data_IF_870945865520
#
_entry.id   IF_870945865520
#
_cell.length_a   1.000
_cell.length_b   1.000
_cell.length_c   1.000
_cell.angle_alpha   90.00
_cell.angle_beta   90.00
_cell.angle_gamma   90.00
#
_symmetry.space_group_name_H-M   'P 1'
#
loop_
_entity.id
_entity.type
_entity.pdbx_description
1 polymer ?
#
# COMPACT_ATOMS: atom_id res chain seq x y z
N UNK A 1 -0.57 -11.62 11.48
CA UNK A 1 0.28 -11.17 13.21
C UNK A 1 -0.40 -11.11 14.53
N UNK A 2 -0.72 -9.98 14.26
CA UNK A 2 -1.53 -9.87 16.20
C UNK A 2 -2.88 -9.94 16.12
N UNK A 3 -3.85 -9.34 14.74
CA UNK A 3 -5.19 -9.81 14.80
C UNK A 3 -6.09 -11.43 14.58
N UNK A 4 -6.17 -12.03 15.34
CA UNK A 4 -6.32 -13.37 15.23
C UNK A 4 -7.89 -13.34 14.67
N UNK A 5 -8.75 -12.37 15.50
CA UNK A 5 -10.36 -12.09 15.23
C UNK A 5 -10.47 -10.92 14.58
N UNK A 6 -11.34 -10.86 14.19
CA UNK A 6 -12.15 -9.51 12.94
C UNK A 6 -12.12 -8.45 14.40
N UNK A 7 -11.62 -7.15 13.73
CA UNK A 7 -11.33 -6.06 14.28
C UNK A 7 -11.70 -4.37 13.86
N UNK A 8 -12.81 -3.86 14.06
CA UNK A 8 -12.97 -2.77 13.28
C UNK A 8 -12.60 -1.42 14.00
N UNK A 9 -11.84 -0.83 13.52
CA UNK A 9 -11.10 0.78 13.84
C UNK A 9 -11.77 2.27 13.30
N UNK A 10 -13.30 2.47 13.60
CA UNK A 10 -13.26 4.03 13.25
C UNK A 10 -12.06 4.70 14.03
N UNK A 11 -12.10 5.72 12.78
CA UNK A 11 -10.82 7.12 12.64
C UNK A 11 -11.96 8.00 12.71
N UNK A 12 -12.38 8.40 13.89
CA UNK A 12 -12.96 9.95 13.50
C UNK A 12 -12.13 11.35 12.93
N UNK A 13 -12.58 12.23 12.48
CA UNK A 13 -12.52 13.13 12.29
C UNK A 13 -11.32 13.74 13.55
N UNK A 14 -10.36 14.37 13.22
CA UNK A 14 -9.42 15.29 13.98
C UNK A 14 -8.38 14.51 14.84
N UNK A 15 -8.03 14.13 15.42
CA UNK A 15 -6.81 13.38 16.36
C UNK A 15 -7.49 11.94 16.93
N UNK A 16 -6.95 11.19 16.49
CA UNK A 16 -7.26 9.73 16.92
C UNK A 16 -6.09 8.94 17.50
N UNK A 17 -6.01 8.39 18.90
CA UNK A 17 -5.40 8.03 19.53
C UNK A 17 -4.99 6.73 19.98
N UNK A 18 -4.76 5.44 19.52
CA UNK A 18 -3.85 4.31 19.56
C UNK A 18 -2.86 4.04 20.92
N UNK A 19 -3.81 3.59 22.09
CA UNK A 19 -3.06 2.85 23.22
C UNK A 19 -3.04 2.19 23.89
N UNK A 20 -1.76 1.82 24.41
CA UNK A 20 -1.91 0.16 24.75
C UNK A 20 -0.38 -0.49 25.57
N UNK A 21 -0.16 -1.78 25.94
CA UNK A 21 1.35 -1.60 26.22
C UNK A 21 2.16 -2.38 25.00
N UNK A 22 3.10 -2.15 25.54
CA UNK A 22 3.81 -2.76 24.53
C UNK A 22 4.12 -4.27 23.68
N UNK A 23 4.14 -4.63 22.97
CA UNK A 23 3.35 -6.04 22.00
C UNK A 23 2.24 -5.90 21.92
N UNK A 24 0.93 -5.12 22.18
CA UNK A 24 -0.53 -5.74 22.05
C UNK A 24 -0.97 -5.18 20.31
N UNK A 25 0.07 -4.98 19.89
CA UNK A 25 -0.22 -4.65 18.13
C UNK A 25 -0.49 -3.40 17.50
N UNK A 26 -0.19 -2.51 18.32
CA UNK A 26 -0.76 -0.85 17.72
C UNK A 26 -0.13 -0.84 16.62
N UNK A 27 1.78 -1.00 16.63
CA UNK A 27 2.33 -1.24 14.93
C UNK A 27 1.73 -2.03 14.36
N UNK A 28 1.38 -3.12 14.33
CA UNK A 28 0.60 -3.74 13.42
C UNK A 28 -0.37 -3.12 12.68
N UNK A 29 -1.46 -1.88 13.52
CA UNK A 29 -2.23 -1.71 12.68
C UNK A 29 -1.90 -0.70 11.68
N UNK A 30 -0.94 0.15 11.89
CA UNK A 30 0.13 1.07 10.87
C UNK A 30 0.82 0.67 9.89
N UNK A 31 1.47 -1.02 10.08
CA UNK A 31 1.58 -1.81 9.20
C UNK A 31 0.06 -2.12 8.49
N UNK A 32 -0.36 -2.58 8.17
CA UNK A 32 -1.74 -2.93 8.12
C UNK A 32 -2.60 -1.92 7.26
N UNK A 33 -2.55 -0.79 7.31
CA UNK A 33 -2.59 0.64 6.43
C UNK A 33 -1.64 0.55 5.15
N UNK A 34 -0.61 0.41 5.50
CA UNK A 34 0.34 0.25 4.48
C UNK A 34 0.66 -0.86 3.59
N UNK A 35 0.06 -2.17 4.38
CA UNK A 35 0.06 -3.07 3.22
C UNK A 35 -0.75 -3.13 2.43
N UNK A 36 -1.76 -2.08 2.65
CA UNK A 36 -3.49 -2.18 2.16
C UNK A 36 -3.38 -1.10 0.96
N UNK A 37 -2.67 -0.19 1.29
CA UNK A 37 -1.81 1.08 0.36
C UNK A 37 -0.92 0.57 -0.53
N UNK A 38 -0.20 -0.68 -0.57
CA UNK A 38 0.31 -0.91 -1.70
C UNK A 38 1.82 -1.59 -1.33
N UNK A 39 1.93 -1.61 0.11
CA UNK A 39 3.46 -2.06 0.90
C UNK A 39 3.61 -3.44 0.22
N UNK A 40 4.39 -3.42 -0.75
CA UNK A 40 4.96 -5.00 -1.27
C UNK A 40 6.24 -5.65 -0.41
N UNK A 41 6.50 -4.42 0.13
CA UNK A 41 8.50 -5.29 1.02
C UNK A 41 7.77 -5.53 2.23
N UNK A 42 8.41 -7.21 2.73
CA UNK A 42 7.47 -8.38 3.59
C UNK A 42 9.08 -7.36 4.93
N UNK A 43 10.34 -6.85 4.12
CA UNK A 43 11.05 -6.49 5.65
C UNK A 43 10.24 -5.00 5.87
N UNK A 44 9.68 -4.34 5.35
CA UNK A 44 9.03 -2.99 5.18
C UNK A 44 7.84 -3.27 6.63
N UNK A 45 7.20 -4.73 6.53
CA UNK A 45 6.15 -4.73 7.30
C UNK A 45 6.90 -6.12 8.38
N UNK A 46 8.11 -5.95 8.75
CA UNK A 46 9.02 -6.62 9.65
C UNK A 46 8.59 -7.69 9.77
N UNK A 47 8.63 -8.96 7.99
CA UNK A 47 8.22 -10.00 8.14
C UNK A 47 9.68 -10.60 7.38
N UNK A 48 9.67 -12.14 6.65
CA UNK A 48 11.04 -12.64 5.79
C UNK A 48 10.15 -12.81 4.51
N UNK A 49 8.65 -13.16 4.84
CA UNK A 49 7.82 -12.87 3.60
C UNK A 49 6.54 -12.27 3.90
N UNK A 50 5.92 -12.54 2.33
CA UNK A 50 4.64 -11.62 2.73
C UNK A 50 3.52 -12.64 2.89
N UNK A 51 3.62 -13.99 3.73
CA UNK A 51 3.15 -14.82 4.39
C UNK A 51 2.94 -14.44 5.40
N UNK A 52 4.23 -13.91 6.43
CA UNK A 52 4.18 -13.25 7.76
C UNK A 52 3.20 -12.73 8.50
N UNK A 53 2.59 -11.51 7.61
CA UNK A 53 1.40 -10.78 7.62
C UNK A 53 0.34 -11.90 8.34
N UNK A 54 0.05 -13.49 7.83
CA UNK A 54 -1.25 -13.74 8.13
C UNK A 54 -0.36 -14.71 9.40
N UNK A 55 -1.64 -14.58 10.43
CA UNK A 55 -1.41 -15.28 11.69
C UNK A 55 -0.87 -16.65 11.91
N UNK A 56 0.28 -17.17 12.37
CA UNK A 56 0.97 -18.24 12.31
C UNK A 56 0.48 -19.22 13.48
N UNK A 57 -0.41 -19.27 14.28
CA UNK A 57 -0.78 -20.05 15.61
C UNK A 57 -0.11 -20.06 16.59
N UNK A 58 -0.44 -20.07 17.80
CA UNK A 58 0.09 -19.86 18.93
C UNK A 58 0.03 -21.42 19.50
N UNK A 59 0.22 -21.64 21.10
CA UNK A 59 -0.06 -23.32 21.49
C UNK A 59 -1.44 -23.58 21.79
N UNK A 60 -2.10 -21.91 21.72
CA UNK A 60 -3.70 -21.91 22.18
C UNK A 60 -4.61 -21.86 21.15
N UNK A 61 -4.25 -20.91 19.79
CA UNK A 61 -4.68 -20.86 18.74
C UNK A 61 -3.64 -21.33 17.59
N UNK A 62 -5.46 -21.78 16.57
CA UNK A 62 -4.50 -22.24 15.38
C UNK A 62 -4.45 -21.51 14.30
N UNK A 63 -3.17 -21.58 13.68
CA UNK A 63 -2.92 -21.03 12.75
C UNK A 63 -3.96 -20.36 11.29
N UNK A 64 -4.11 -19.31 10.53
CA UNK A 64 -4.97 -18.79 9.54
C UNK A 64 -4.57 -19.32 8.68
N UNK A 65 -5.68 -19.23 7.51
CA UNK A 65 -4.99 -19.54 5.87
C UNK A 65 -5.05 -18.18 5.16
N UNK A 66 -5.13 -17.27 6.31
CA UNK A 66 -5.67 -16.19 5.30
C UNK A 66 -5.25 -14.69 6.18
N UNK A 67 -4.81 -13.65 5.59
CA UNK A 67 -5.28 -12.15 6.00
C UNK A 67 -5.86 -11.41 5.28
N UNK A 68 -6.65 -10.87 5.54
CA UNK A 68 -7.72 -9.86 5.11
C UNK A 68 -7.79 -8.16 5.90
N UNK A 69 -7.46 -7.14 5.68
CA UNK A 69 -7.81 -5.51 5.60
C UNK A 69 -8.52 -4.97 4.44
N UNK A 70 -9.61 -4.56 5.39
CA UNK A 70 -10.44 -3.33 4.34
C UNK A 70 -10.23 -1.90 4.88
N UNK A 71 -10.23 -1.04 4.10
CA UNK A 71 -10.26 0.39 4.32
C UNK A 71 -11.24 1.20 3.42
N UNK A 72 -12.03 1.66 4.60
CA UNK A 72 -13.39 2.17 4.11
C UNK A 72 -12.76 3.92 3.86
N UNK A 73 -12.70 4.69 3.16
CA UNK A 73 -12.76 6.17 3.27
C UNK A 73 -13.57 6.58 1.91
N UNK A 74 -13.51 8.25 2.36
CA UNK A 74 -13.74 8.93 1.10
C UNK A 74 -13.25 9.54 0.05
N UNK A 75 -13.30 9.52 -1.17
CA UNK A 75 -12.66 10.12 -2.35
C UNK A 75 -12.88 11.69 -2.27
N UNK A 76 -12.22 12.45 -2.98
CA UNK A 76 -11.87 14.03 -3.39
C UNK A 76 -13.54 13.96 -3.53
N UNK A 77 -14.28 13.15 -4.20
CA UNK A 77 -15.94 13.85 -4.48
C UNK A 77 -16.50 13.70 -3.57
N UNK A 78 -15.84 12.82 -2.23
CA UNK A 78 -16.79 12.54 -0.93
C UNK A 78 -17.85 11.27 -1.45
N UNK A 79 -17.03 10.45 -2.51
CA UNK A 79 -17.98 9.27 -2.80
C UNK A 79 -17.00 8.07 -1.47
N UNK A 80 -18.14 6.93 -1.13
CA UNK A 80 -17.54 6.10 0.05
C UNK A 80 -16.86 5.08 -0.84
N UNK A 81 -15.62 4.62 -0.80
CA UNK A 81 -14.38 3.82 -1.16
C UNK A 81 -13.90 2.92 -0.86
N UNK A 82 -14.50 1.46 -0.41
CA UNK A 82 -13.68 0.41 0.19
C UNK A 82 -12.65 -0.18 -0.88
N UNK A 83 -11.73 -0.31 0.11
CA UNK A 83 -10.22 -1.02 -0.87
C UNK A 83 -10.04 -2.05 0.26
N UNK A 84 -10.28 -3.25 -0.44
CA UNK A 84 -9.71 -4.22 0.77
C UNK A 84 -8.29 -5.38 -0.25
N UNK A 85 -7.66 -5.40 0.72
CA UNK A 85 -6.32 -6.76 0.16
C UNK A 85 -6.52 -7.81 1.12
N UNK A 86 -6.25 -8.63 0.29
CA UNK A 86 -6.40 -9.87 0.97
C UNK A 86 -5.29 -10.99 0.05
N UNK A 87 -4.40 -11.77 1.25
CA UNK A 87 -3.60 -12.55 1.37
C UNK A 87 -4.26 -13.93 1.59
N UNK A 88 -3.73 -14.97 0.76
CA UNK A 88 -3.90 -16.08 1.30
C UNK A 88 -2.63 -16.95 0.96
N UNK A 89 -2.11 -17.97 2.19
CA UNK A 89 -1.22 -18.84 2.21
C UNK A 89 -0.64 -19.37 1.33
N UNK A 90 0.12 -19.56 0.23
CA UNK A 90 0.36 -20.35 -1.31
C UNK A 90 -0.36 -19.72 -2.52
N UNK A 91 -1.25 -18.76 -2.33
CA UNK A 91 -2.29 -18.22 -3.23
C UNK A 91 -2.05 -17.09 -3.49
N UNK A 92 -1.12 -16.32 -2.97
CA UNK A 92 -0.44 -14.79 -3.21
C UNK A 92 -1.63 -13.70 -2.59
N UNK A 93 -1.07 -12.93 -3.39
CA UNK A 93 -2.23 -11.63 -2.77
C UNK A 93 -3.43 -10.57 -3.79
N UNK A 94 -4.31 -10.65 -3.26
CA UNK A 94 -5.52 -9.83 -4.09
C UNK A 94 -6.00 -8.17 -3.80
N UNK A 95 -6.10 -7.49 -4.78
CA UNK A 95 -7.02 -6.56 -3.95
C UNK A 95 -8.18 -6.34 -4.43
N UNK A 96 -9.03 -5.42 -4.24
CA UNK A 96 -10.65 -4.91 -4.68
C UNK A 96 -10.88 -3.47 -4.22
N UNK A 97 -11.57 -3.07 -4.92
CA UNK A 97 -12.28 -2.11 -5.00
C UNK A 97 -13.54 -2.22 -5.06
N UNK A 98 -14.42 -1.48 -4.13
CA UNK A 98 -15.59 -1.87 -4.17
C UNK A 98 -16.36 -2.85 -4.87
N UNK A 99 -15.96 -3.93 -3.96
CA UNK A 99 -15.56 -5.30 -4.18
C UNK A 99 -15.49 -5.98 -6.15
N UNK A 100 -14.74 -5.13 -6.64
CA UNK A 100 -14.39 -5.61 -7.86
C UNK A 100 -12.95 -5.35 -7.59
N UNK A 101 -12.74 -6.73 -8.34
CA UNK A 101 -11.26 -7.24 -8.35
C UNK A 101 -10.11 -6.43 -9.12
N UNK A 102 -9.03 -5.86 -8.79
CA UNK A 102 -8.11 -4.58 -9.80
C UNK A 102 -6.79 -4.89 -9.20
N UNK A 103 -5.80 -4.76 -10.10
CA UNK A 103 -4.52 -4.89 -10.24
C UNK A 103 -3.58 -3.96 -8.80
N UNK A 104 -2.76 -4.50 -8.22
CA UNK A 104 -2.12 -3.72 -7.00
C UNK A 104 -1.80 -2.23 -7.24
N UNK A 105 -1.16 -1.91 -9.00
CA UNK A 105 -0.78 -1.14 -9.55
C UNK A 105 -2.14 0.10 -9.63
N UNK A 106 -3.11 -0.36 -9.73
CA UNK A 106 -4.53 0.90 -9.78
C UNK A 106 -4.88 1.21 -8.18
N UNK A 107 -4.45 0.36 -6.68
CA UNK A 107 -4.76 0.52 -5.79
C UNK A 107 -3.85 1.76 -5.48
N UNK A 108 -2.10 1.34 -5.86
CA UNK A 108 -1.13 2.47 -5.64
C UNK A 108 -1.12 3.41 -6.22
N UNK A 109 -2.04 3.23 -7.53
CA UNK A 109 -2.63 4.90 -7.94
C UNK A 109 -3.50 6.19 -7.54
N UNK A 110 -4.44 5.29 -6.96
CA UNK A 110 -5.70 5.73 -6.16
C UNK A 110 -4.91 6.69 -4.76
N UNK A 111 -3.82 5.44 -4.03
CA UNK A 111 -3.61 6.23 -2.66
C UNK A 111 -2.54 7.30 -3.43
N UNK A 112 -1.55 7.33 -4.71
CA UNK A 112 -0.64 7.87 -4.39
C UNK A 112 -1.47 9.72 -5.24
N UNK A 113 -2.89 9.47 -5.66
CA UNK A 113 -3.43 10.61 -6.24
C UNK A 113 -3.99 11.42 -5.23
N UNK A 114 -4.35 10.49 -3.79
CA UNK A 114 -5.12 10.93 -2.76
C UNK A 114 -3.90 11.10 -1.94
N UNK A 115 -2.48 11.29 -2.71
CA UNK A 115 -1.26 11.76 -1.53
C UNK A 115 -0.79 11.11 -0.51
N UNK A 116 -1.41 9.79 -0.31
CA UNK A 116 -1.50 9.15 0.83
C UNK A 116 -1.17 7.81 0.61
N UNK A 117 -0.26 7.46 -0.21
CA UNK A 117 0.93 5.90 -0.74
C UNK A 117 1.58 5.59 0.52
N UNK A 118 1.58 4.48 0.63
CA UNK A 118 2.49 3.51 0.83
C UNK A 118 3.67 4.15 1.58
N UNK A 119 4.16 4.67 1.41
CA UNK A 119 5.46 5.75 1.08
C UNK A 119 5.29 6.85 1.20
N UNK A 120 3.84 7.33 1.70
CA UNK A 120 3.88 8.56 1.63
C UNK A 120 4.52 9.53 3.16
N UNK A 121 5.04 10.54 3.02
CA UNK A 121 5.57 10.89 4.25
C UNK A 121 4.58 11.73 5.26
N UNK A 122 3.13 11.70 5.04
CA UNK A 122 2.30 11.58 5.71
C UNK A 122 1.52 10.42 6.87
N UNK A 123 2.48 8.91 6.70
CA UNK A 123 3.20 8.04 7.23
C UNK A 123 3.83 7.85 7.89
N UNK A 124 4.01 8.22 8.80
CA UNK A 124 5.26 8.50 9.80
C UNK A 124 5.67 7.08 10.71
N UNK A 125 6.39 6.45 10.60
CA UNK A 125 6.27 5.18 11.20
C UNK A 125 7.28 5.46 12.10
N UNK A 126 8.23 4.41 13.32
CA UNK A 126 8.98 4.96 14.46
C UNK A 126 10.35 4.95 13.26
N UNK A 127 11.49 5.55 13.77
CA UNK A 127 12.75 5.90 13.16
C UNK A 127 12.60 6.34 11.47
N UNK A 128 11.55 6.52 11.14
CA UNK A 128 11.43 7.01 9.34
C UNK A 128 11.92 8.66 9.51
N UNK A 129 11.94 9.59 10.52
CA UNK A 129 12.36 10.77 10.84
C UNK A 129 13.79 10.37 10.62
N UNK A 130 14.39 9.74 11.06
CA UNK A 130 16.07 9.55 11.01
C UNK A 130 16.19 8.93 9.51
N UNK A 131 15.39 8.53 8.55
CA UNK A 131 15.68 7.86 7.58
C UNK A 131 15.52 9.19 6.71
N UNK A 132 14.57 10.47 6.53
CA UNK A 132 14.08 11.31 5.75
C UNK A 132 15.54 12.07 6.11
N UNK A 133 15.64 12.20 7.07
CA UNK A 133 17.31 13.47 7.88
C UNK A 133 18.20 12.19 6.78
N UNK A 134 18.64 10.99 6.89
CA UNK A 134 19.73 10.71 6.03
C UNK A 134 19.38 10.55 4.40
N UNK A 135 18.40 10.50 4.15
CA UNK A 135 17.95 10.44 2.60
C UNK A 135 18.82 10.85 1.74
N UNK A 136 19.02 10.12 0.48
CA UNK A 136 19.84 10.99 -0.31
C UNK A 136 18.99 11.88 -1.72
N UNK A 137 19.27 12.98 -1.91
CA UNK A 137 18.45 13.77 -2.62
C UNK A 137 17.40 13.55 -3.72
N UNK A 138 17.70 12.37 -4.34
CA UNK A 138 16.74 11.64 -5.26
C UNK A 138 15.69 11.20 -4.15
N UNK A 139 15.61 10.31 -3.05
CA UNK A 139 15.04 10.09 -2.40
C UNK A 139 14.28 11.12 -1.62
N UNK A 140 15.03 12.09 -1.27
CA UNK A 140 13.90 13.84 -0.72
C UNK A 140 13.15 14.10 -1.57
N UNK A 141 13.65 14.22 -3.47
CA UNK A 141 12.67 14.75 -4.18
C UNK A 141 11.63 13.88 -3.90
N UNK A 142 11.57 12.81 -3.87
CA UNK A 142 10.42 12.11 -4.30
C UNK A 142 9.34 11.85 -3.12
N UNK A 143 10.04 11.94 -1.54
CA UNK A 143 8.93 12.58 -0.85
C UNK A 143 8.31 13.74 -0.93
N UNK A 144 9.00 15.09 -1.70
CA UNK A 144 8.64 16.48 -1.40
C UNK A 144 7.02 16.23 -3.02
N UNK A 145 7.76 15.39 -3.94
CA UNK A 145 6.30 14.95 -4.83
C UNK A 145 5.41 14.41 -4.14
N UNK A 146 5.53 13.30 -3.55
CA UNK A 146 4.35 12.56 -2.75
C UNK A 146 3.63 13.90 -1.91
N UNK A 147 4.59 14.25 -1.30
CA UNK A 147 3.45 15.62 -0.49
C UNK A 147 3.09 16.51 -1.12
N UNK A 148 3.51 16.76 -2.13
CA UNK A 148 2.96 17.83 -3.32
C UNK A 148 1.58 16.59 -3.94
N UNK A 149 1.75 15.72 -3.72
CA UNK A 149 0.41 15.07 -4.85
C UNK A 149 0.70 14.55 -6.08
N UNK A 150 2.06 14.89 -6.69
CA UNK A 150 1.89 15.00 -7.96
C UNK A 150 2.91 13.58 -8.03
N UNK A 151 2.90 12.43 -7.55
CA UNK A 151 3.95 11.64 -7.58
C UNK A 151 3.12 10.22 -8.76
N UNK A 152 1.51 10.48 -8.59
CA UNK A 152 0.65 9.98 -9.32
C UNK A 152 0.99 10.31 -10.69
N UNK A 153 0.65 11.44 -10.98
CA UNK A 153 1.57 12.12 -12.39
C UNK A 153 2.64 11.77 -13.01
N UNK A 154 3.37 11.38 -11.97
CA UNK A 154 4.90 10.69 -12.73
C UNK A 154 4.71 9.58 -12.76
N UNK A 155 4.02 9.05 -12.47
CA UNK A 155 3.65 7.44 -12.57
C UNK A 155 3.16 6.76 -14.15
N UNK A 156 2.06 7.99 -14.38
CA UNK A 156 1.10 7.80 -15.55
C UNK A 156 1.94 8.67 -16.39
N UNK A 157 2.54 9.51 -16.71
CA UNK A 157 3.55 10.31 -17.52
C UNK A 157 4.65 8.91 -18.01
N UNK A 158 4.99 8.36 -16.73
CA UNK A 158 6.16 7.23 -17.46
C UNK A 158 5.73 5.63 -18.31
N UNK A 159 4.07 5.89 -17.61
CA UNK A 159 3.46 4.44 -18.51
C UNK A 159 3.09 4.77 -19.66
N UNK A 160 2.21 6.36 -19.69
CA UNK A 160 2.35 7.18 -21.03
C UNK A 160 3.68 6.71 -22.08
N UNK A 161 4.59 7.01 -21.88
CA UNK A 161 6.12 7.04 -22.33
C UNK A 161 6.65 5.64 -22.56
N UNK A 162 6.82 5.14 -21.89
CA UNK A 162 6.69 3.34 -22.42
C UNK A 162 6.19 2.67 -23.37
N UNK A 163 4.35 3.04 -23.23
CA UNK A 163 3.67 2.52 -24.25
C UNK A 163 3.88 3.54 -25.42
N UNK A 164 3.97 4.23 -25.34
CA UNK A 164 4.52 5.10 -26.92
C UNK A 164 6.03 4.61 -27.55
N UNK A 165 6.70 4.72 -26.47
CA UNK A 165 8.23 4.22 -26.98
C UNK A 165 7.64 2.42 -27.90
N UNK A 166 7.06 1.36 -26.88
CA UNK A 166 6.57 0.00 -27.62
C UNK A 166 5.91 0.09 -28.96
N UNK A 167 4.93 1.77 -29.27
CA UNK A 167 4.15 1.61 -30.05
C UNK A 167 5.03 1.88 -31.43
N UNK A 168 6.05 2.74 -30.96
CA UNK A 168 7.32 3.22 -32.03
C UNK A 168 7.89 2.32 -32.39
N UNK A 169 8.04 1.19 -31.85
CA UNK A 169 9.01 0.18 -31.84
C UNK A 169 8.14 -0.78 -32.66
N UNK A 170 6.80 -0.99 -33.01
CA UNK A 170 6.15 -1.74 -33.41
C UNK A 170 5.64 -1.16 -35.00
N UNK A 171 5.26 -0.07 -34.77
CA UNK A 171 5.48 0.71 -36.26
C UNK A 171 7.01 0.50 -36.91
N UNK A 172 7.98 1.00 -37.07
CA UNK A 172 9.39 0.57 -37.18
C UNK A 172 9.66 -0.66 -37.50
N UNK A 173 8.58 -1.80 -37.04
CA UNK A 173 9.09 -3.13 -37.32
C UNK A 173 8.16 -3.48 -38.26
N UNK A 174 6.68 -2.91 -38.34
CA UNK A 174 5.74 -3.08 -39.58
C UNK A 174 6.40 -2.27 -40.59
N UNK A 175 7.06 -1.48 -40.86
CA UNK A 175 7.63 -1.07 -41.55
C UNK A 175 8.48 -1.52 -42.84
N UNK A 176 9.65 -2.25 -41.65
CA UNK A 176 10.72 -2.92 -41.72
C UNK A 176 10.04 -4.30 -42.82
N UNK A 177 8.77 -4.52 -42.25
CA UNK A 177 7.90 -6.17 -43.04
C UNK A 177 6.77 -5.35 -44.43
N UNK A 178 6.90 -4.49 -44.79
CA UNK A 178 6.40 -3.81 -45.79
C UNK A 178 7.19 -3.75 -46.99
#
# INVERSE_FOLDING_TARGET
KSFVDPADLVIEAGLTGVVGPNGCGKSNLLEALRWTMGENSAKSLRGAGMDDVIFAGTETRPQRDFAEVAILAEDAAGDEVEIVRRIERGAGSAYRINGRDVRAKDVSLLFADAATGAHSPALVSQNRIGAVIAARPAERRAMLEEAAGIAGLHVRRKDAEGKLRATEANLDRLGEMA
#
